data_IF_764097592674
#
_entry.id   IF_764097592674
#
_cell.length_a   1.000
_cell.length_b   1.000
_cell.length_c   1.000
_cell.angle_alpha   90.00
_cell.angle_beta   90.00
_cell.angle_gamma   90.00
#
_symmetry.space_group_name_H-M   'P 1'
#
loop_
_entity.id
_entity.type
_entity.pdbx_description
1 polymer ?
#
# COMPACT_ATOMS: atom_id res chain seq x y z
N UNK A 1 -31.47 -13.28 -14.89
CA UNK A 1 -30.52 -13.78 -14.66
C UNK A 1 -29.79 -12.32 -14.41
N UNK A 2 -30.36 -11.34 -13.54
CA UNK A 2 -29.92 -10.37 -13.81
C UNK A 2 -29.58 -9.27 -12.52
N UNK A 3 -30.12 -9.41 -11.81
CA UNK A 3 -30.00 -8.38 -10.56
C UNK A 3 -28.21 -9.18 -9.59
N UNK A 4 -27.74 -10.31 -10.03
CA UNK A 4 -27.01 -10.55 -9.29
C UNK A 4 -24.93 -10.24 -10.39
N UNK A 5 -25.67 -10.53 -11.59
CA UNK A 5 -24.55 -10.47 -12.52
C UNK A 5 -24.39 -8.63 -12.98
N UNK A 6 -25.38 -7.55 -12.55
CA UNK A 6 -25.45 -6.59 -12.38
C UNK A 6 -24.49 -5.89 -11.19
N UNK A 7 -24.65 -6.33 -10.11
CA UNK A 7 -23.74 -6.14 -8.97
C UNK A 7 -22.36 -6.81 -9.03
N UNK A 8 -22.23 -7.92 -9.33
CA UNK A 8 -20.81 -8.57 -9.64
C UNK A 8 -20.06 -7.05 -10.52
N UNK A 9 -21.21 -6.67 -11.92
CA UNK A 9 -20.89 -6.01 -12.76
C UNK A 9 -20.15 -4.33 -11.81
N UNK A 10 -20.77 -3.92 -10.60
CA UNK A 10 -20.58 -3.02 -10.00
C UNK A 10 -19.24 -2.93 -8.50
N UNK A 11 -18.72 -4.30 -8.43
CA UNK A 11 -18.03 -4.69 -7.64
C UNK A 11 -16.71 -4.94 -8.15
N UNK A 12 -15.60 -4.20 -8.54
CA UNK A 12 -14.17 -4.48 -8.75
C UNK A 12 -13.65 -5.59 -7.53
N UNK A 13 -13.55 -6.47 -7.93
CA UNK A 13 -12.82 -8.16 -7.23
C UNK A 13 -11.14 -7.84 -7.97
N UNK A 14 -9.97 -8.32 -6.99
CA UNK A 14 -8.80 -8.35 -7.49
C UNK A 14 -8.85 -9.22 -8.33
N UNK A 15 -9.64 -10.40 -8.88
CA UNK A 15 -9.77 -10.84 -9.75
C UNK A 15 -10.02 -10.33 -11.37
N UNK A 16 -11.16 -9.30 -11.10
CA UNK A 16 -11.28 -8.66 -12.15
C UNK A 16 -10.76 -7.34 -12.74
N UNK A 17 -10.12 -6.88 -11.54
CA UNK A 17 -9.11 -5.81 -11.80
C UNK A 17 -7.67 -6.39 -12.69
N UNK A 18 -7.14 -7.09 -12.23
CA UNK A 18 -6.35 -7.87 -13.04
C UNK A 18 -6.47 -8.33 -14.51
N UNK A 19 -7.63 -8.97 -14.62
CA UNK A 19 -8.29 -9.30 -15.73
C UNK A 19 -8.25 -8.23 -16.82
N UNK A 20 -9.02 -7.12 -16.21
CA UNK A 20 -8.90 -5.64 -17.37
C UNK A 20 -7.39 -5.12 -17.26
N UNK A 21 -6.49 -5.26 -16.17
CA UNK A 21 -5.15 -4.90 -16.23
C UNK A 21 -4.86 -5.30 -17.35
N UNK A 22 -4.95 -6.91 -17.36
CA UNK A 22 -4.13 -7.85 -19.04
C UNK A 22 -4.53 -7.63 -19.97
N UNK A 23 -5.89 -7.71 -20.40
CA UNK A 23 -6.43 -6.74 -21.57
C UNK A 23 -5.98 -5.98 -22.29
N UNK A 24 -5.41 -4.44 -20.84
CA UNK A 24 -5.06 -3.14 -21.41
C UNK A 24 -3.52 -3.06 -21.92
N UNK A 25 -2.71 -4.25 -20.66
CA UNK A 25 -1.14 -4.39 -21.30
C UNK A 25 -0.93 -5.35 -22.52
N UNK A 26 -1.90 -6.00 -23.11
CA UNK A 26 -1.94 -6.94 -23.99
C UNK A 26 -2.42 -5.97 -24.92
N UNK A 27 -2.74 -5.18 -25.51
CA UNK A 27 -3.18 -3.99 -26.21
C UNK A 27 -5.04 -4.25 -27.16
N UNK A 28 -5.69 -5.07 -25.96
CA UNK A 28 -6.97 -5.54 -26.53
C UNK A 28 -8.13 -4.20 -26.13
N UNK A 29 -7.90 -3.48 -25.41
CA UNK A 29 -8.75 -2.65 -24.73
C UNK A 29 -7.84 -1.60 -24.60
N UNK A 30 -8.54 0.03 -24.30
CA UNK A 30 -7.22 1.14 -24.18
C UNK A 30 -7.90 1.65 -22.75
N UNK A 31 -7.18 2.41 -21.82
CA UNK A 31 -7.84 2.96 -20.44
C UNK A 31 -9.14 3.90 -20.88
N UNK A 32 -8.76 4.48 -22.11
CA UNK A 32 -10.34 5.24 -22.63
C UNK A 32 -11.15 4.59 -22.95
N UNK A 33 -11.47 3.21 -23.87
CA UNK A 33 -12.44 2.37 -23.86
C UNK A 33 -13.39 2.08 -22.27
N UNK A 34 -11.97 1.14 -21.76
CA UNK A 34 -12.11 0.72 -20.67
C UNK A 34 -13.17 1.57 -19.33
N UNK A 35 -12.44 3.16 -19.12
CA UNK A 35 -13.21 4.06 -18.06
C UNK A 35 -14.63 4.39 -19.34
N UNK A 36 -14.70 4.70 -20.21
CA UNK A 36 -16.13 4.73 -20.93
C UNK A 36 -17.11 3.42 -20.56
N UNK A 37 -16.45 2.19 -20.42
CA UNK A 37 -17.18 1.32 -20.94
C UNK A 37 -17.63 0.31 -19.36
N UNK A 38 -17.12 0.57 -18.33
CA UNK A 38 -16.83 0.73 -16.79
C UNK A 38 -17.32 1.31 -15.89
N UNK A 39 -17.75 3.09 -16.40
CA UNK A 39 -17.85 4.02 -15.65
C UNK A 39 -16.79 4.25 -14.09
N UNK A 40 -15.31 4.07 -14.68
CA UNK A 40 -14.28 4.25 -13.64
C UNK A 40 -13.53 5.61 -14.34
N UNK A 41 -12.94 6.11 -14.01
CA UNK A 41 -11.71 7.66 -13.86
C UNK A 41 -10.91 6.68 -14.54
N UNK A 42 -10.29 7.54 -15.93
CA UNK A 42 -8.77 6.78 -16.50
C UNK A 42 -7.85 6.90 -15.37
N UNK A 43 -7.46 7.98 -14.71
CA UNK A 43 -6.32 7.67 -13.35
C UNK A 43 -6.71 7.09 -12.70
N UNK A 44 -7.56 5.84 -12.32
CA UNK A 44 -7.98 4.86 -11.54
C UNK A 44 -7.63 3.50 -11.93
N UNK A 45 -7.60 3.60 -13.63
CA UNK A 45 -7.32 2.56 -14.46
C UNK A 45 -6.00 2.54 -15.12
N UNK A 46 -5.26 3.62 -15.27
CA UNK A 46 -3.83 4.08 -15.14
C UNK A 46 -3.19 3.35 -13.90
N UNK A 47 -3.66 3.71 -12.71
CA UNK A 47 -2.96 3.63 -11.22
C UNK A 47 -2.92 2.09 -11.03
N UNK A 48 -4.29 1.04 -11.65
CA UNK A 48 -4.27 -0.44 -11.46
C UNK A 48 -3.12 -0.85 -12.56
N UNK A 49 -3.37 -0.41 -13.69
CA UNK A 49 -2.20 -0.72 -14.88
C UNK A 49 -0.96 -0.60 -14.28
N UNK A 50 -0.29 0.45 -13.09
CA UNK A 50 0.92 1.14 -12.99
C UNK A 50 1.66 -0.01 -11.61
N UNK A 51 0.44 -0.21 -10.90
CA UNK A 51 0.24 -1.14 -9.84
C UNK A 51 0.56 -2.80 -10.42
N UNK A 52 0.15 -3.38 -11.18
CA UNK A 52 0.12 -4.74 -11.89
C UNK A 52 1.32 -4.53 -12.79
N UNK A 53 1.78 -3.83 -13.13
CA UNK A 53 3.33 -3.47 -14.03
C UNK A 53 4.46 -3.77 -12.70
N UNK A 54 4.17 -3.00 -11.88
CA UNK A 54 5.17 -3.14 -10.70
C UNK A 54 5.18 -4.36 -10.09
N UNK A 55 4.06 -4.65 -9.82
CA UNK A 55 3.76 -6.02 -9.35
C UNK A 55 4.45 -7.63 -10.11
N UNK A 56 4.14 -7.23 -11.19
CA UNK A 56 4.90 -8.27 -12.16
C UNK A 56 6.72 -8.00 -12.54
N UNK A 57 7.06 -6.91 -12.59
CA UNK A 57 8.17 -6.75 -12.69
C UNK A 57 8.75 -6.86 -11.03
N UNK A 58 8.25 -7.36 -9.67
CA UNK A 58 8.77 -7.41 -8.25
C UNK A 58 9.57 -8.71 -8.30
N UNK A 59 7.80 -9.63 -9.15
CA UNK A 59 7.98 -11.10 -9.29
C UNK A 59 8.71 -11.63 -9.62
N UNK A 60 9.46 -10.71 -10.91
CA UNK A 60 10.39 -11.24 -11.99
C UNK A 60 11.74 -10.72 -11.43
N UNK A 61 12.12 -10.16 -10.20
CA UNK A 61 13.31 -9.61 -9.69
C UNK A 61 13.86 -10.72 -9.64
N UNK A 62 15.04 -10.70 -9.24
CA UNK A 62 16.14 -12.01 -8.90
C UNK A 62 16.29 -11.71 -7.16
N UNK A 63 15.59 -11.14 -6.73
CA UNK A 63 15.44 -11.04 -5.43
C UNK A 63 14.57 -10.05 -5.42
N UNK A 64 12.87 -10.43 -4.69
CA UNK A 64 11.83 -9.48 -5.26
C UNK A 64 11.67 -8.83 -3.70
N UNK A 65 11.23 -7.41 -4.49
CA UNK A 65 11.06 -6.75 -2.88
C UNK A 65 9.98 -7.14 -2.01
N UNK A 66 10.14 -8.08 -0.85
CA UNK A 66 9.55 -8.45 0.01
C UNK A 66 8.48 -7.66 0.69
N UNK A 67 8.18 -6.71 0.11
CA UNK A 67 6.99 -5.64 0.48
C UNK A 67 6.80 -5.82 2.33
N UNK A 68 6.55 -6.79 2.69
CA UNK A 68 6.32 -7.24 3.99
C UNK A 68 7.80 -6.87 4.43
N UNK A 69 8.60 -7.52 4.43
CA UNK A 69 10.20 -7.62 4.61
C UNK A 69 10.73 -5.82 4.89
N UNK A 70 9.88 -4.98 3.90
CA UNK A 70 10.12 -3.74 3.94
C UNK A 70 9.26 -2.91 4.94
N UNK A 71 7.98 -3.44 5.12
CA UNK A 71 7.51 -3.09 5.93
C UNK A 71 7.90 -3.17 7.76
N UNK A 72 8.58 -4.99 7.48
CA UNK A 72 9.12 -5.29 9.19
C UNK A 72 10.33 -4.41 9.45
N UNK A 73 11.29 -4.20 8.30
CA UNK A 73 11.83 -3.05 8.44
C UNK A 73 12.06 -1.59 9.17
N UNK A 74 11.26 -0.74 8.30
CA UNK A 74 10.14 0.34 9.14
C UNK A 74 9.58 0.27 10.49
N UNK A 75 9.24 -1.17 10.37
CA UNK A 75 8.38 -0.85 12.36
C UNK A 75 9.60 -1.40 13.26
N UNK A 76 10.71 -1.85 12.83
CA UNK A 76 11.84 -1.85 13.43
C UNK A 76 12.47 -0.57 14.01
N UNK A 77 13.04 -0.44 12.86
CA UNK A 77 13.59 1.18 13.13
C UNK A 77 12.83 2.19 13.74
N UNK A 78 11.36 2.24 13.48
CA UNK A 78 10.59 2.71 14.25
C UNK A 78 10.25 2.71 16.06
N UNK A 79 10.14 1.45 15.88
CA UNK A 79 10.26 0.85 17.34
C UNK A 79 11.64 1.36 18.28
N UNK A 80 12.87 0.89 17.38
CA UNK A 80 14.33 1.17 18.30
C UNK A 80 13.88 2.83 18.30
N UNK A 81 14.03 3.51 17.30
CA UNK A 81 13.51 4.89 17.24
C UNK A 81 12.58 5.59 19.20
N UNK A 82 11.92 4.80 19.05
CA UNK A 82 10.42 4.67 20.27
C UNK A 82 10.92 4.36 21.31
N UNK A 83 11.92 3.32 21.25
CA UNK A 83 13.05 3.37 22.15
C UNK A 83 13.75 4.08 23.31
N UNK A 84 14.64 4.59 22.10
CA UNK A 84 15.98 5.40 22.49
C UNK A 84 14.97 6.84 23.08
N UNK A 85 14.01 7.57 22.50
CA UNK A 85 13.45 8.50 23.08
C UNK A 85 12.37 7.80 24.05
N UNK A 86 11.95 7.00 24.71
CA UNK A 86 11.51 6.70 26.04
C UNK A 86 12.71 6.39 27.16
N UNK A 87 13.58 5.89 26.72
CA UNK A 87 14.91 5.57 27.39
C UNK A 87 15.47 7.17 28.00
N UNK A 88 15.67 7.94 26.75
CA UNK A 88 15.92 9.50 27.19
C UNK A 88 15.13 10.34 28.04
N UNK A 89 13.56 9.51 27.90
CA UNK A 89 12.48 10.43 28.80
C UNK A 89 12.85 9.87 30.18
N UNK A 90 12.97 8.58 30.27
CA UNK A 90 13.14 8.17 31.74
C UNK A 90 14.05 8.46 31.91
N UNK A 91 15.68 9.11 31.76
CA UNK A 91 16.42 9.48 32.28
C UNK A 91 16.60 10.64 32.23
N UNK A 92 16.20 11.64 31.49
CA UNK A 92 15.26 13.24 32.14
C UNK A 92 14.92 13.06 33.55
N UNK A 93 13.95 12.35 33.86
CA UNK A 93 12.52 12.29 34.41
C UNK A 93 13.26 11.62 36.22
N UNK A 94 14.17 10.69 36.06
CA UNK A 94 15.46 10.03 36.82
C UNK A 94 16.11 11.37 37.38
N UNK A 95 17.06 12.59 36.26
CA UNK A 95 17.88 13.49 36.64
C UNK A 95 17.04 14.49 37.24
N UNK A 96 15.53 14.62 37.17
CA UNK A 96 15.02 16.21 37.29
C UNK A 96 14.84 15.58 39.14
N UNK A 97 13.99 14.24 39.29
CA UNK A 97 13.93 14.12 40.89
C UNK A 97 14.75 13.88 41.43
N UNK A 98 16.40 13.11 41.24
CA UNK A 98 17.17 13.64 42.20
C UNK A 98 18.07 15.26 42.22
N UNK A 99 17.91 15.91 41.26
CA UNK A 99 18.29 17.51 41.16
C UNK A 99 16.92 17.94 42.40
N UNK A 100 16.05 17.43 42.47
CA UNK A 100 15.06 18.04 43.76
C UNK A 100 14.07 18.90 42.81
N UNK A 101 14.12 18.88 41.43
CA UNK A 101 13.42 20.11 40.50
C UNK A 101 11.82 19.94 40.53
N UNK A 102 11.23 18.51 40.60
CA UNK A 102 10.20 18.18 40.88
C UNK A 102 9.02 19.68 41.10
N UNK A 103 9.33 20.45 41.54
CA UNK A 103 8.10 20.93 42.48
C UNK A 103 8.25 23.04 41.49
N UNK A 104 8.43 22.66 39.82
CA UNK A 104 8.18 23.83 39.15
C UNK A 104 7.55 23.53 38.12
#
# INVERSE_FOLDING_TARGET
MSKVMEEEFKRWTAKRKAALVMEIIQGKTTVAEASRSFDIPPSEIEEWVDEGRKGMENALRAKPLDVREQYERQLKELQEAYGEAMLELRARKKLASLLGEEDK
#
